data_IF_257391998912
#
_entry.id   IF_257391998912
#
_cell.length_a   1.000
_cell.length_b   1.000
_cell.length_c   1.000
_cell.angle_alpha   90.00
_cell.angle_beta   90.00
_cell.angle_gamma   90.00
#
_symmetry.space_group_name_H-M   'P 1'
#
loop_
_entity.id
_entity.type
_entity.pdbx_description
1 polymer ?
#
# COMPACT_ATOMS: atom_id res chain seq x y z
N UNK A 1 -7.61 8.91 -19.68
CA UNK A 1 -8.69 8.25 -19.04
C UNK A 1 -8.49 8.48 -17.70
N UNK A 2 -9.34 9.86 -17.39
CA UNK A 2 -8.89 9.77 -15.58
C UNK A 2 -9.49 8.77 -14.80
N UNK A 3 -8.83 8.61 -14.40
CA UNK A 3 -8.82 7.66 -13.28
C UNK A 3 -8.74 8.02 -11.82
N UNK A 4 -10.03 7.65 -10.64
CA UNK A 4 -9.98 8.40 -9.37
C UNK A 4 -8.52 7.54 -8.62
N UNK A 5 -7.96 6.47 -9.02
CA UNK A 5 -6.24 6.07 -8.38
C UNK A 5 -5.65 5.08 -9.36
N UNK A 6 -4.54 4.75 -8.55
CA UNK A 6 -3.90 3.85 -9.36
C UNK A 6 -3.21 3.00 -7.90
N UNK A 7 -3.47 1.74 -8.37
CA UNK A 7 -3.20 0.52 -7.33
C UNK A 7 -2.28 -0.54 -7.77
N UNK A 8 -1.17 -0.52 -7.13
CA UNK A 8 0.21 -1.41 -7.55
C UNK A 8 -0.11 -2.62 -6.24
N UNK A 9 -0.24 -3.56 -7.08
CA UNK A 9 0.05 -4.86 -6.22
C UNK A 9 0.83 -5.54 -6.15
N UNK A 10 2.00 -5.77 -5.10
CA UNK A 10 3.42 -6.70 -5.79
C UNK A 10 3.90 -7.93 -4.48
N UNK A 11 4.36 -8.83 -5.26
CA UNK A 11 4.40 -9.90 -4.48
C UNK A 11 5.99 -9.64 -4.58
N UNK A 12 6.87 -9.72 -3.21
CA UNK A 12 7.71 -9.92 -3.39
C UNK A 12 9.06 -11.20 -2.64
N UNK A 13 9.99 -11.33 -2.99
CA UNK A 13 10.13 -13.25 -2.80
C UNK A 13 11.66 -12.76 -2.47
N UNK A 14 12.45 -13.14 -1.27
CA UNK A 14 13.66 -13.66 -1.39
C UNK A 14 14.20 -12.60 0.00
N UNK A 15 13.22 -12.22 0.73
CA UNK A 15 12.99 -11.04 1.45
C UNK A 15 13.85 -11.72 2.56
N UNK A 16 14.69 -11.09 3.72
CA UNK A 16 15.63 -11.06 4.90
C UNK A 16 13.92 -11.53 5.95
N UNK A 17 14.60 -12.28 6.41
CA UNK A 17 13.54 -13.66 7.52
C UNK A 17 13.47 -12.20 8.75
N UNK A 18 14.93 -11.43 9.10
CA UNK A 18 14.92 -10.74 10.04
C UNK A 18 14.05 -9.32 9.98
N UNK A 19 13.70 -8.89 8.86
CA UNK A 19 13.29 -7.65 8.18
C UNK A 19 11.81 -7.96 8.39
N UNK A 20 11.18 -9.00 7.80
CA UNK A 20 10.03 -9.43 7.49
C UNK A 20 8.88 -9.86 8.81
N UNK A 21 10.01 -9.86 9.99
CA UNK A 21 9.84 -10.30 11.16
C UNK A 21 9.40 -9.13 12.57
N UNK A 22 10.57 -7.93 11.93
CA UNK A 22 10.77 -7.17 12.83
C UNK A 22 9.14 -5.55 12.38
N UNK A 23 8.25 -5.65 13.25
CA UNK A 23 6.99 -5.17 12.94
C UNK A 23 7.53 -3.38 13.05
N UNK A 24 8.32 -2.64 14.19
CA UNK A 24 8.87 -1.48 13.83
C UNK A 24 9.74 -0.90 12.36
N UNK A 25 10.48 -2.04 11.59
CA UNK A 25 11.10 -2.07 10.30
C UNK A 25 10.29 -1.65 9.96
N UNK A 26 9.01 -2.66 9.86
CA UNK A 26 8.13 -2.56 8.47
C UNK A 26 7.28 -1.53 8.62
N UNK A 27 6.94 -1.07 9.71
CA UNK A 27 6.13 0.32 10.39
C UNK A 27 7.10 1.15 9.70
N UNK A 28 8.33 1.29 9.93
CA UNK A 28 8.95 2.69 9.24
C UNK A 28 9.16 2.65 7.59
N UNK A 29 9.39 1.16 7.24
CA UNK A 29 9.72 1.04 5.61
C UNK A 29 8.13 1.91 5.20
N UNK A 30 6.86 1.02 5.71
CA UNK A 30 5.92 1.66 4.99
C UNK A 30 5.58 2.81 5.18
N UNK A 31 5.88 3.69 5.81
CA UNK A 31 5.78 5.41 6.73
C UNK A 31 7.12 6.24 5.40
N UNK A 32 8.09 5.58 5.73
CA UNK A 32 9.20 6.03 5.19
C UNK A 32 8.26 6.15 3.11
N UNK A 33 7.88 5.30 3.01
CA UNK A 33 7.34 4.77 1.69
C UNK A 33 6.18 5.59 1.41
N UNK A 34 5.31 6.06 1.87
CA UNK A 34 4.25 6.99 1.77
C UNK A 34 4.67 8.27 1.59
N UNK A 35 5.60 8.44 2.62
CA UNK A 35 5.86 10.56 2.84
C UNK A 35 7.09 10.57 1.52
N UNK A 36 7.87 9.28 1.08
CA UNK A 36 8.49 9.44 -0.21
C UNK A 36 7.28 9.64 -1.61
N UNK A 37 6.64 8.75 -1.71
CA UNK A 37 5.19 9.22 -2.53
C UNK A 37 4.51 10.61 -2.75
N UNK A 38 5.08 11.63 -1.69
CA UNK A 38 4.58 12.29 -1.37
C UNK A 38 2.93 12.67 -0.58
N UNK A 39 2.73 10.81 -0.10
CA UNK A 39 1.27 10.98 0.37
C UNK A 39 1.08 11.66 1.54
N UNK A 40 -0.01 12.03 2.36
CA UNK A 40 0.11 12.47 3.56
C UNK A 40 -0.79 11.31 4.39
N UNK A 41 -0.51 11.42 5.36
CA UNK A 41 -1.18 10.11 6.29
C UNK A 41 -1.60 10.00 7.58
N UNK A 42 -2.41 9.46 7.04
CA UNK A 42 -4.00 9.77 8.29
C UNK A 42 -3.97 8.55 9.53
N UNK A 43 -3.41 7.72 9.18
CA UNK A 43 -3.17 6.66 10.73
C UNK A 43 -2.45 5.43 10.48
N UNK A 44 -1.93 4.58 11.38
CA UNK A 44 -1.17 3.64 10.84
C UNK A 44 -1.16 2.69 11.83
N UNK A 45 -0.83 1.45 11.76
CA UNK A 45 -1.69 0.47 12.29
C UNK A 45 -0.73 -0.68 12.02
N UNK A 46 -0.31 -1.49 12.77
CA UNK A 46 0.45 -2.94 12.73
C UNK A 46 0.16 -3.72 13.88
N UNK A 47 0.06 -5.20 13.59
CA UNK A 47 0.50 -6.35 13.74
C UNK A 47 1.53 -7.24 13.97
N UNK A 48 2.36 -7.64 15.13
CA UNK A 48 3.19 -9.01 14.55
C UNK A 48 2.27 -9.62 15.22
N UNK A 49 2.57 -10.93 14.71
CA UNK A 49 1.99 -12.55 14.64
C UNK A 49 3.21 -13.25 15.20
N UNK A 50 2.27 -14.39 16.80
CA UNK A 50 3.20 -15.37 16.89
C UNK A 50 2.83 -16.58 16.38
N UNK A 51 4.01 -17.28 15.89
CA UNK A 51 5.18 -17.06 16.01
C UNK A 51 6.11 -16.28 15.06
N UNK A 52 5.67 -15.40 14.18
CA UNK A 52 6.57 -14.90 13.57
C UNK A 52 5.20 -14.32 12.55
N UNK A 53 5.59 -12.68 11.34
CA UNK A 53 5.29 -12.34 10.46
C UNK A 53 4.33 -10.74 11.30
N UNK A 54 4.41 -9.87 9.87
CA UNK A 54 3.70 -8.72 10.43
C UNK A 54 2.30 -8.15 9.43
N UNK A 55 1.63 -8.01 9.52
CA UNK A 55 0.34 -7.45 8.70
C UNK A 55 0.22 -5.83 9.39
N UNK A 56 0.54 -4.91 8.27
CA UNK A 56 0.58 -3.55 8.74
C UNK A 56 -0.16 -3.00 7.50
N UNK A 57 -1.12 -1.20 7.36
CA UNK A 57 -1.42 -0.23 6.99
C UNK A 57 -0.97 0.90 7.53
N UNK A 58 -0.97 2.08 6.01
CA UNK A 58 -0.36 3.31 6.38
C UNK A 58 -1.62 3.69 5.79
N UNK A 59 -3.15 4.39 6.10
CA UNK A 59 -3.73 5.36 6.01
C UNK A 59 -3.41 6.23 5.35
N UNK A 60 -3.65 6.74 3.72
CA UNK A 60 -3.38 8.16 3.28
C UNK A 60 -4.61 9.17 3.20
N UNK A 61 -4.51 9.87 2.56
CA UNK A 61 -5.94 10.55 2.31
C UNK A 61 -7.08 10.29 1.73
N UNK A 62 -7.14 9.14 0.78
CA UNK A 62 -8.16 8.64 0.48
C UNK A 62 -7.88 6.97 -0.21
N UNK A 63 -7.20 6.54 0.23
CA UNK A 63 -6.14 5.34 0.02
C UNK A 63 -5.82 4.33 1.60
N UNK A 64 -4.84 3.96 0.38
CA UNK A 64 -4.29 3.07 1.08
C UNK A 64 -2.51 2.46 1.20
N UNK A 65 -1.51 2.10 1.94
CA UNK A 65 -0.56 1.28 1.78
C UNK A 65 -0.30 0.19 2.81
N UNK A 66 -0.81 -1.07 2.53
CA UNK A 66 -0.64 -2.72 3.18
C UNK A 66 0.37 -3.16 3.30
N UNK A 67 1.41 -4.29 3.57
CA UNK A 67 1.99 -5.38 3.65
C UNK A 67 1.42 -6.31 4.63
N UNK A 68 1.66 -7.43 4.08
CA UNK A 68 1.86 -9.30 4.62
C UNK A 68 2.67 -9.93 4.68
N UNK A 69 3.78 -10.14 5.59
CA UNK A 69 4.68 -10.60 5.35
C UNK A 69 4.38 -12.40 6.16
N UNK A 70 5.63 -12.94 5.35
CA UNK A 70 5.77 -15.01 5.80
C UNK A 70 7.08 -14.95 5.76
N UNK A 71 7.85 -14.52 6.96
CA UNK A 71 8.99 -14.79 7.12
C UNK A 71 9.85 -16.29 6.85
N UNK A 72 9.08 -17.34 7.04
CA UNK A 72 9.33 -18.50 6.48
C UNK A 72 9.57 -19.22 5.31
N UNK A 73 8.70 -17.99 4.28
CA UNK A 73 8.89 -18.24 2.67
C UNK A 73 9.68 -17.40 2.49
N UNK A 74 10.25 -15.99 3.00
CA UNK A 74 10.94 -14.90 3.03
C UNK A 74 10.24 -14.42 1.47
N UNK A 75 9.03 -13.51 2.31
CA UNK A 75 7.60 -13.67 1.22
C UNK A 75 7.10 -12.42 1.65
N UNK A 76 6.68 -11.41 1.16
CA UNK A 76 5.79 -10.27 1.47
C UNK A 76 4.95 -9.88 0.42
N UNK A 77 3.50 -9.66 0.58
CA UNK A 77 2.29 -9.18 -0.25
C UNK A 77 2.63 -7.90 -0.06
N UNK A 78 2.23 -7.01 -1.10
CA UNK A 78 2.15 -5.30 -0.61
C UNK A 78 0.97 -5.06 -1.53
N UNK A 79 -0.02 -3.59 -1.32
CA UNK A 79 -0.66 -3.19 -1.77
C UNK A 79 -0.07 -1.77 -1.42
N UNK A 80 -0.03 -1.07 -2.82
CA UNK A 80 0.23 0.23 -2.86
C UNK A 80 -0.76 1.05 -3.54
N UNK A 81 -1.84 2.05 -2.62
CA UNK A 81 -2.98 2.56 -3.46
C UNK A 81 -3.01 4.00 -3.40
N UNK A 82 -2.71 4.45 -4.59
CA UNK A 82 -2.62 6.16 -4.25
C UNK A 82 -3.95 7.00 -5.05
N UNK A 83 -4.37 7.97 -4.85
CA UNK A 83 -5.40 8.57 -5.69
C UNK A 83 -4.48 9.79 -6.03
N UNK A 84 -5.11 10.90 -7.21
CA UNK A 84 -4.87 11.70 -7.90
C UNK A 84 -3.21 11.56 -8.31
N UNK A 85 -2.80 12.32 -8.62
CA UNK A 85 -1.21 12.40 -9.44
C UNK A 85 -0.15 11.65 -8.63
N UNK A 86 -0.43 11.10 -7.44
CA UNK A 86 1.13 10.42 -6.65
C UNK A 86 1.11 9.14 -8.03
N UNK A 87 2.19 8.97 -7.87
CA UNK A 87 2.94 7.76 -8.46
C UNK A 87 2.83 6.56 -7.49
N UNK A 88 2.08 5.19 -7.79
CA UNK A 88 2.53 4.12 -6.62
C UNK A 88 3.44 3.70 -6.38
N UNK A 89 4.33 3.48 -7.40
CA UNK A 89 5.27 2.65 -7.82
C UNK A 89 6.64 3.28 -6.95
N UNK A 90 6.36 5.09 -6.70
CA UNK A 90 7.88 5.05 -5.39
C UNK A 90 7.87 4.80 -4.64
N UNK A 91 6.43 4.36 -3.93
CA UNK A 91 6.56 3.61 -3.02
C UNK A 91 6.50 2.15 -3.18
N UNK A 92 5.88 1.45 -3.88
CA UNK A 92 6.19 0.59 -3.96
C UNK A 92 7.42 -0.41 -3.86
N UNK A 93 8.67 0.44 -5.17
CA UNK A 93 10.21 0.65 -5.42
C UNK A 93 10.73 0.65 -3.93
N UNK A 94 10.46 1.50 -3.62
CA UNK A 94 11.05 2.00 -1.97
C UNK A 94 10.77 0.53 -1.08
N UNK A 95 9.66 0.11 -0.85
CA UNK A 95 9.20 -1.39 0.08
C UNK A 95 10.02 -2.10 -0.43
N UNK A 96 9.86 -2.37 -1.80
CA UNK A 96 10.87 -3.28 -2.35
C UNK A 96 12.61 -3.61 -2.34
N UNK A 97 12.80 -1.99 -2.31
CA UNK A 97 14.58 -1.85 -1.72
C UNK A 97 14.67 -2.47 -0.31
N UNK A 98 13.74 -1.74 0.35
CA UNK A 98 14.26 -2.02 1.48
C UNK A 98 13.97 -3.40 2.35
N UNK A 99 13.09 -3.77 1.76
CA UNK A 99 12.95 -5.22 2.18
C UNK A 99 13.90 -5.97 1.07
N UNK A 100 14.73 -5.62 0.33
CA UNK A 100 16.24 -6.29 -0.35
C UNK A 100 15.35 -7.33 -1.28
N UNK A 101 14.36 -7.33 -1.82
CA UNK A 101 13.75 -8.37 -2.50
C UNK A 101 14.22 -9.27 -3.96
N UNK A 102 14.81 -10.48 -3.57
CA UNK A 102 15.40 -10.74 -4.81
C UNK A 102 14.68 -10.80 -6.14
N UNK A 103 13.51 -11.41 -6.28
CA UNK A 103 12.21 -10.98 -7.04
C UNK A 103 11.01 -10.26 -6.62
N UNK A 104 10.56 -9.62 -7.32
CA UNK A 104 8.92 -8.97 -7.63
C UNK A 104 8.59 -9.05 -9.00
N UNK A 105 6.94 -9.52 -9.12
CA UNK A 105 5.84 -9.35 -9.73
C UNK A 105 5.22 -8.51 -9.09
N UNK A 106 4.58 -7.79 -9.91
CA UNK A 106 3.75 -6.31 -9.89
C UNK A 106 2.69 -6.59 -10.79
N UNK A 107 1.55 -5.75 -10.63
CA UNK A 107 -0.09 -5.79 -11.27
C UNK A 107 0.08 -4.27 -10.82
N UNK A 108 -0.22 -3.45 -12.04
CA UNK A 108 -0.88 -2.01 -11.91
C UNK A 108 -2.66 -2.48 -12.66
N UNK A 109 -3.20 -1.71 -11.71
CA UNK A 109 -4.71 -1.61 -11.54
C UNK A 109 -5.09 -0.05 -11.51
N UNK A 110 -5.46 0.68 -12.62
CA UNK A 110 -6.19 1.94 -12.43
C UNK A 110 -7.67 1.41 -11.90
N UNK A 111 -7.96 2.26 -10.93
CA UNK A 111 -9.20 2.71 -9.89
C UNK A 111 -10.19 3.76 -9.86
N UNK A 112 -11.62 2.65 -10.19
CA UNK A 112 -12.79 4.28 -10.71
C UNK A 112 -12.08 4.62 -11.96
N UNK A 113 -12.20 3.89 -12.74
CA UNK A 113 -12.11 3.83 -14.36
C UNK A 113 -13.59 4.56 -14.59
N UNK A 114 -14.10 5.43 -15.84
CA UNK A 114 -15.22 5.90 -16.35
C UNK A 114 -15.33 7.35 -16.00
N UNK A 115 -16.66 7.71 -16.81
CA UNK A 115 -17.33 9.22 -16.49
C UNK A 115 -17.52 9.08 -15.06
N UNK A 116 -16.77 10.27 -13.80
CA UNK A 116 -17.28 9.96 -13.08
C UNK A 116 -18.50 10.72 -12.71
N UNK A 117 -19.57 9.91 -12.72
CA UNK A 117 -20.99 10.91 -12.61
C UNK A 117 -20.83 11.46 -11.15
N UNK A 118 -21.03 13.01 -11.07
CA UNK A 118 -21.74 13.82 -10.40
C UNK A 118 -22.36 13.14 -9.31
N UNK A 119 -23.04 12.31 -8.76
CA UNK A 119 -24.08 11.81 -8.16
C UNK A 119 -24.52 13.03 -7.19
N UNK A 120 -24.90 14.19 -7.82
CA UNK A 120 -26.05 15.26 -7.37
C UNK A 120 -26.69 14.44 -6.57
N UNK A 121 -26.89 14.38 -5.18
CA UNK A 121 -27.95 13.88 -4.32
C UNK A 121 -29.32 14.75 -4.76
N UNK A 122 -30.43 14.17 -5.42
CA UNK A 122 -31.13 14.55 -5.57
C UNK A 122 -31.90 14.29 -3.97
N UNK A 123 -31.55 15.39 -3.29
CA UNK A 123 -32.43 15.41 -2.08
C UNK A 123 -33.92 16.39 -2.35
N UNK A 124 -34.95 15.16 -2.77
CA UNK A 124 -36.27 15.60 -2.93
C UNK A 124 -36.63 16.02 -1.69
N UNK A 125 -37.22 17.46 -1.65
CA UNK A 125 -37.55 18.02 -0.87
C UNK A 125 -39.20 17.07 -0.76
N UNK A 126 -38.89 16.42 0.54
CA UNK A 126 -40.40 16.16 1.13
C UNK A 126 -41.01 17.15 1.80
N UNK A 127 -42.14 17.90 0.89
CA UNK A 127 -43.58 18.56 1.71
C UNK A 127 -43.47 17.88 3.02
#
# INVERSE_FOLDING_TARGET
>A
MDTLGRHVISELWGCEFNKLNDVNCIEKILVDAALKSGAEIREVAFHKFAPQGVSGVVIISESHLTIHTFPEHGYASIDVYTCGDLDPNIAANYIAEKLEAKSRETLELSRGTGQVQNLVLKQKALL
#
